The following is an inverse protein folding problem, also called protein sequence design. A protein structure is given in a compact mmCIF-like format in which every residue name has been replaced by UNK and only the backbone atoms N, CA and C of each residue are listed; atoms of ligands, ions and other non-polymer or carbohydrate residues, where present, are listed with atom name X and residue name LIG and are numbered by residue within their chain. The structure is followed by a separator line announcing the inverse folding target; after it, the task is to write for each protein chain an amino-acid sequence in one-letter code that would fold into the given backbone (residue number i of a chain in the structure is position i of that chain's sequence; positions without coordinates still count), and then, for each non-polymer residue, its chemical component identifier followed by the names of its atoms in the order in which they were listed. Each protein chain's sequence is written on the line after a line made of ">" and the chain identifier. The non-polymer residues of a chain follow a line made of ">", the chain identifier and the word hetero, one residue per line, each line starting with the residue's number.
data_IF_682972957879
#
_entry.id   IF_682972957879
#
_cell.length_a   1.000
_cell.length_b   1.000
_cell.length_c   1.000
_cell.angle_alpha   90.00
_cell.angle_beta   90.00
_cell.angle_gamma   90.00
#
_symmetry.space_group_name_H-M   'P 1'
#
loop_
_entity.id
_entity.type
_entity.pdbx_description
1 polymer ?
#
# COMPACT_ATOMS: atom_id res chain seq x y z
N UNK A 1 22.36 -16.79 28.68
CA UNK A 1 22.58 -16.39 26.52
C UNK A 1 22.34 -17.50 26.17
N UNK A 2 21.36 -17.46 25.36
CA UNK A 2 20.56 -16.48 24.39
C UNK A 2 18.76 -16.97 24.02
N UNK A 3 18.86 -15.67 23.55
CA UNK A 3 17.15 -15.98 23.75
C UNK A 3 16.96 -15.03 22.45
N UNK A 4 16.10 -14.53 21.59
CA UNK A 4 15.01 -16.07 20.85
C UNK A 4 14.46 -15.60 19.46
N UNK A 5 15.20 -16.19 18.87
CA UNK A 5 14.23 -15.60 17.22
C UNK A 5 12.85 -16.54 17.26
N UNK A 6 11.89 -15.49 17.87
CA UNK A 6 10.46 -15.54 17.70
C UNK A 6 9.81 -16.24 16.08
N UNK A 7 9.99 -17.08 16.00
CA UNK A 7 8.54 -17.72 14.92
C UNK A 7 7.79 -16.40 14.79
N UNK A 8 7.56 -15.32 14.30
CA UNK A 8 6.42 -14.65 14.03
C UNK A 8 5.77 -15.04 12.90
N UNK A 9 4.82 -15.64 12.84
CA UNK A 9 3.51 -15.74 12.01
C UNK A 9 3.19 -14.64 12.16
N UNK A 10 3.77 -13.65 11.00
CA UNK A 10 3.32 -13.08 10.16
C UNK A 10 1.91 -12.85 10.40
N UNK A 11 0.56 -12.21 11.32
CA UNK A 11 -0.57 -11.74 10.97
C UNK A 11 -0.19 -10.44 10.07
N UNK A 12 -0.99 -10.71 8.79
CA UNK A 12 -1.10 -10.46 7.76
C UNK A 12 -1.69 -9.34 8.10
N UNK A 13 -1.13 -8.37 8.22
CA UNK A 13 -1.93 -6.69 9.02
C UNK A 13 -2.31 -6.18 7.91
N UNK A 14 -3.78 -6.46 7.65
CA UNK A 14 -4.26 -6.37 6.65
C UNK A 14 -4.55 -4.58 6.90
N UNK A 15 -3.35 -3.84 6.10
CA UNK A 15 -3.36 -2.06 6.07
C UNK A 15 -4.41 -1.81 5.03
N UNK A 16 -5.41 -0.71 5.96
CA UNK A 16 -6.48 0.08 5.00
C UNK A 16 -5.54 1.09 4.05
N UNK A 17 -5.17 1.13 3.21
CA UNK A 17 -4.74 2.41 1.74
C UNK A 17 -5.24 3.35 2.18
N UNK A 18 -4.40 4.24 2.37
CA UNK A 18 -4.66 6.01 2.47
C UNK A 18 -4.14 6.55 1.20
N UNK A 19 -4.57 7.75 0.78
CA UNK A 19 -4.26 8.21 -0.69
C UNK A 19 -2.84 8.99 -0.16
N UNK A 20 -1.89 8.87 -0.87
CA UNK A 20 -0.54 9.53 -1.11
C UNK A 20 0.36 8.15 -0.65
N UNK A 21 -0.26 6.80 -0.25
CA UNK A 21 0.69 5.57 -0.08
C UNK A 21 1.23 4.94 -1.17
N UNK A 22 2.49 4.41 -0.66
CA UNK A 22 3.16 3.27 -1.95
C UNK A 22 3.02 2.19 -1.23
N UNK A 23 2.61 1.02 -2.11
CA UNK A 23 2.05 -0.02 -2.25
C UNK A 23 3.08 -0.39 -3.65
N UNK A 24 3.69 -2.21 -3.16
CA UNK A 24 3.67 -2.44 -4.27
C UNK A 24 3.22 -3.90 -4.90
N UNK A 25 3.03 -4.36 -6.20
CA UNK A 25 2.42 -5.27 -6.21
C UNK A 25 3.21 -6.00 -6.24
N UNK A 26 2.74 -7.60 -6.78
CA UNK A 26 3.40 -8.87 -6.52
C UNK A 26 4.40 -9.63 -7.89
N UNK A 27 4.08 -8.20 -8.87
CA UNK A 27 5.29 -7.81 -10.10
C UNK A 27 6.52 -7.21 -9.19
N UNK A 28 6.64 -7.03 -8.12
CA UNK A 28 7.68 -5.82 -7.48
C UNK A 28 7.68 -4.02 -8.11
N UNK A 29 6.03 -4.08 -8.89
CA UNK A 29 6.01 -2.72 -9.51
C UNK A 29 5.43 -1.77 -8.47
N UNK A 30 5.87 -0.55 -8.27
CA UNK A 30 5.49 0.23 -7.13
C UNK A 30 4.32 1.56 -7.78
N UNK A 31 3.39 1.30 -6.90
CA UNK A 31 2.70 1.79 -7.28
C UNK A 31 1.94 3.15 -5.50
N UNK A 32 1.50 4.07 -6.71
CA UNK A 32 0.81 5.13 -5.50
C UNK A 32 -0.38 5.07 -5.93
N UNK A 33 -1.22 5.50 -4.17
CA UNK A 33 -2.43 5.20 -4.12
C UNK A 33 -2.58 7.21 -4.28
N UNK A 34 -3.63 7.49 -5.26
CA UNK A 34 -4.25 8.42 -5.38
C UNK A 34 -5.41 8.99 -4.92
N UNK A 35 -6.33 7.81 -4.84
CA UNK A 35 -8.13 7.89 -4.26
C UNK A 35 -8.38 6.88 -3.90
N UNK A 36 -9.49 6.66 -2.91
CA UNK A 36 -10.40 5.97 -2.51
C UNK A 36 -11.32 6.26 -2.21
N UNK A 37 -12.30 5.55 -3.30
CA UNK A 37 -14.04 5.74 -2.64
C UNK A 37 -14.90 4.44 -3.26
N UNK A 38 -16.28 4.44 -2.99
CA UNK A 38 -16.98 3.59 -3.15
C UNK A 38 -16.34 1.89 -3.00
N UNK A 39 -15.52 1.42 -1.75
CA UNK A 39 -14.76 0.21 -2.05
C UNK A 39 -13.35 0.35 -2.92
N UNK A 40 -13.30 1.60 -3.69
CA UNK A 40 -12.11 0.98 -4.99
C UNK A 40 -10.96 1.80 -4.31
N UNK A 41 -9.80 1.51 -5.04
CA UNK A 41 -8.87 2.11 -5.27
C UNK A 41 -8.43 2.61 -6.31
N UNK A 42 -7.71 4.17 -6.75
CA UNK A 42 -7.48 4.51 -7.68
C UNK A 42 -5.78 4.98 -7.28
N UNK A 43 -5.19 4.24 -7.90
CA UNK A 43 -3.92 4.18 -8.00
C UNK A 43 -3.02 4.61 -9.59
N UNK A 44 -1.81 5.55 -9.48
CA UNK A 44 -1.22 4.98 -10.76
C UNK A 44 0.29 4.37 -10.15
N UNK A 45 0.71 3.46 -11.64
CA UNK A 45 1.93 3.07 -11.31
C UNK A 45 3.37 3.76 -11.66
N UNK A 46 4.55 3.43 -11.13
CA UNK A 46 5.62 4.15 -11.96
C UNK A 46 5.77 3.97 -13.40
N UNK A 47 5.70 4.73 -14.31
CA UNK A 47 5.65 4.79 -15.58
C UNK A 47 4.69 4.19 -16.41
N UNK A 48 3.59 4.21 -15.85
CA UNK A 48 1.98 4.25 -16.12
C UNK A 48 1.23 5.80 -16.23
N UNK A 49 0.86 6.44 -17.10
CA UNK A 49 0.30 8.30 -16.99
C UNK A 49 -0.65 7.80 -16.54
N UNK A 50 -1.92 6.82 -17.24
CA UNK A 50 -3.42 6.73 -16.23
C UNK A 50 -3.32 5.84 -15.46
N UNK A 51 -4.58 6.87 -14.45
CA UNK A 51 -5.14 5.82 -13.10
C UNK A 51 -5.88 4.85 -13.52
N UNK A 52 -5.35 3.63 -12.59
CA UNK A 52 -5.91 2.42 -12.56
C UNK A 52 -7.09 2.12 -11.52
N UNK A 53 -8.40 1.84 -11.67
CA UNK A 53 -9.23 1.88 -10.77
C UNK A 53 -9.51 0.58 -10.29
N UNK A 54 -9.52 -0.28 -9.05
CA UNK A 54 -9.30 -1.98 -8.43
C UNK A 54 -10.07 -1.78 -7.01
N UNK A 55 -10.59 -2.60 -7.31
CA UNK A 55 -11.53 -3.05 -5.79
C UNK A 55 -10.67 -3.13 -4.14
N UNK A 56 -11.07 -2.53 -3.57
CA UNK A 56 -10.33 -2.61 -2.37
C UNK A 56 -10.17 -3.68 -1.67
N UNK A 57 -11.02 -4.93 -1.67
CA UNK A 57 -10.99 -5.98 -0.85
C UNK A 57 -9.51 -6.84 -2.13
N UNK A 58 -9.55 -6.52 -2.98
CA UNK A 58 -8.42 -7.47 -4.30
C UNK A 58 -7.01 -6.69 -3.25
N UNK A 59 -6.98 -5.30 -3.26
CA UNK A 59 -6.16 -4.28 -3.31
C UNK A 59 -4.98 -4.69 -2.16
N UNK A 60 -5.85 -4.94 -1.09
CA UNK A 60 -5.30 -5.33 0.72
C UNK A 60 -4.73 -7.27 0.10
N UNK A 61 -5.45 -7.63 -0.48
CA UNK A 61 -4.81 -9.07 -0.48
C UNK A 61 -3.64 -9.25 -1.48
N UNK A 62 -3.94 -8.68 -2.76
CA UNK A 62 -2.43 -8.82 -3.92
C UNK A 62 -1.52 -7.67 -3.86
N UNK A 63 -1.57 -6.54 -3.06
CA UNK A 63 0.12 -5.67 -2.99
C UNK A 63 0.20 -5.51 -1.39
N UNK A 64 1.17 -5.15 -1.41
CA UNK A 64 1.80 -5.44 -0.41
C UNK A 64 2.18 -3.84 0.10
N UNK A 65 1.68 -3.40 1.01
CA UNK A 65 2.19 -2.44 1.85
C UNK A 65 3.80 -2.19 2.04
N UNK A 66 4.27 -1.02 1.59
CA UNK A 66 5.49 -0.51 1.58
C UNK A 66 6.11 0.69 2.36
N UNK A 67 5.62 2.06 1.96
CA UNK A 67 5.45 2.86 3.13
C UNK A 67 3.79 4.02 3.17
N UNK A 68 4.20 4.79 3.87
CA UNK A 68 3.02 5.77 4.25
C UNK A 68 4.12 6.95 3.18
N UNK A 69 3.79 7.50 2.11
CA UNK A 69 3.36 8.66 1.37
C UNK A 69 3.84 9.54 2.34
N UNK A 70 5.02 9.89 3.21
CA UNK A 70 4.63 11.24 4.99
C UNK A 70 3.93 12.75 3.96
N UNK A 71 3.14 12.82 4.58
CA UNK A 71 2.95 14.65 3.79
C UNK A 71 3.50 15.14 5.09
N UNK A 72 4.14 15.61 4.15
CA UNK A 72 4.89 16.97 4.30
C UNK A 72 3.52 17.82 4.61
N UNK A 73 2.72 18.16 6.05
CA UNK A 73 2.22 18.70 6.26
C UNK A 73 3.37 20.02 7.05
N UNK A 74 3.74 20.37 6.02
CA UNK A 74 4.82 22.21 6.14
C UNK A 74 3.42 23.18 6.91
N UNK A 75 3.34 22.95 8.85
CA UNK A 75 3.27 23.32 9.31
C UNK A 75 3.36 25.16 8.95
N UNK A 76 2.64 25.62 8.77
CA UNK A 76 2.28 27.51 8.48
C UNK A 76 1.80 27.99 9.69
#
# INVERSE_FOLDING_TARGET
>A
MFAPSVILIGRFKVKTPEISDRWSEKNGEMITVSNIAFNRVTFVRDGYEYPCVFPLERFVKEFTFESRGQGNEKRA
#
